data_IF_856494618944
#
_entry.id   IF_856494618944
#
_cell.length_a   1.000
_cell.length_b   1.000
_cell.length_c   1.000
_cell.angle_alpha   90.00
_cell.angle_beta   90.00
_cell.angle_gamma   90.00
#
_symmetry.space_group_name_H-M   'P 1'
#
loop_
_entity.id
_entity.type
_entity.pdbx_description
1 polymer ?
#
# COMPACT_ATOMS: atom_id res chain seq x y z
N UNK A 1 -35.23 -12.43 -12.44
CA UNK A 1 -34.48 -11.98 -11.64
C UNK A 1 -34.34 -13.69 -10.76
N UNK A 2 -32.90 -14.02 -10.92
CA UNK A 2 -32.43 -14.97 -9.95
C UNK A 2 -32.45 -15.04 -8.58
N UNK A 3 -33.08 -15.95 -8.51
CA UNK A 3 -33.15 -16.18 -6.89
C UNK A 3 -32.23 -17.07 -5.88
N UNK A 4 -31.43 -16.46 -4.83
CA UNK A 4 -30.81 -16.78 -3.53
C UNK A 4 -30.22 -18.33 -3.47
N UNK A 5 -31.63 -19.46 -4.16
CA UNK A 5 -31.23 -20.94 -4.13
C UNK A 5 -30.25 -21.02 -5.70
N UNK A 6 -30.58 -20.78 -6.39
CA UNK A 6 -30.22 -20.48 -7.90
C UNK A 6 -28.71 -20.14 -7.76
N UNK A 7 -28.58 -18.81 -7.18
CA UNK A 7 -26.62 -18.88 -6.79
C UNK A 7 -26.35 -19.82 -6.69
N UNK A 8 -26.48 -20.77 -5.48
CA UNK A 8 -25.82 -22.06 -4.96
C UNK A 8 -25.77 -23.35 -6.02
N UNK A 9 -26.54 -23.49 -6.75
CA UNK A 9 -26.76 -24.39 -8.01
C UNK A 9 -25.91 -24.06 -8.62
N UNK A 10 -25.55 -22.76 -9.08
CA UNK A 10 -25.05 -22.47 -10.49
C UNK A 10 -23.12 -21.98 -10.39
N UNK A 11 -23.13 -21.83 -9.38
CA UNK A 11 -21.63 -22.31 -8.88
C UNK A 11 -20.56 -23.58 -9.69
N UNK A 12 -21.28 -24.70 -10.01
CA UNK A 12 -20.98 -26.27 -10.18
C UNK A 12 -21.11 -25.67 -11.84
N UNK A 13 -22.39 -24.98 -12.40
CA UNK A 13 -21.97 -24.62 -14.03
C UNK A 13 -21.07 -23.58 -14.12
N UNK A 14 -20.87 -22.82 -13.37
CA UNK A 14 -19.88 -21.78 -13.39
C UNK A 14 -18.51 -22.17 -13.66
N UNK A 15 -18.09 -23.50 -12.83
CA UNK A 15 -16.98 -24.42 -12.48
C UNK A 15 -16.89 -25.15 -13.91
N UNK A 16 -17.57 -25.23 -14.68
CA UNK A 16 -17.71 -26.31 -16.07
C UNK A 16 -17.52 -25.07 -17.03
N UNK A 17 -18.37 -23.98 -16.94
CA UNK A 17 -17.74 -22.50 -18.14
C UNK A 17 -16.37 -22.10 -17.68
N UNK A 18 -15.88 -22.46 -16.87
CA UNK A 18 -14.43 -21.48 -16.79
C UNK A 18 -13.19 -22.78 -17.03
N UNK A 19 -13.44 -24.11 -17.45
CA UNK A 19 -12.83 -25.14 -17.50
C UNK A 19 -12.45 -24.96 -19.76
N UNK A 20 -13.09 -24.19 -19.98
CA UNK A 20 -12.91 -23.59 -21.57
C UNK A 20 -11.54 -22.76 -21.75
N UNK A 21 -11.36 -21.89 -20.63
CA UNK A 21 -10.45 -21.19 -20.73
C UNK A 21 -9.12 -21.11 -20.03
N UNK A 22 -9.33 -21.26 -18.65
CA UNK A 22 -8.39 -21.44 -17.42
C UNK A 22 -8.04 -22.91 -16.83
N UNK A 23 -6.63 -22.45 -16.66
CA UNK A 23 -5.33 -23.47 -15.40
C UNK A 23 -6.66 -23.83 -14.39
N UNK A 24 -6.35 -24.86 -14.13
CA UNK A 24 -6.88 -25.29 -12.37
C UNK A 24 -6.90 -25.02 -11.39
N UNK A 25 -5.42 -23.93 -11.10
CA UNK A 25 -5.11 -22.85 -9.86
C UNK A 25 -6.23 -22.02 -10.28
N UNK A 26 -6.50 -21.52 -11.54
CA UNK A 26 -6.98 -20.20 -11.87
C UNK A 26 -8.68 -20.75 -11.33
N UNK A 27 -9.30 -21.47 -11.47
CA UNK A 27 -10.71 -22.15 -11.63
C UNK A 27 -10.80 -22.47 -9.97
N UNK A 28 -9.89 -23.03 -9.08
CA UNK A 28 -9.88 -23.15 -7.76
C UNK A 28 -9.75 -21.64 -6.90
N UNK A 29 -9.31 -20.45 -7.36
CA UNK A 29 -9.06 -19.38 -6.96
C UNK A 29 -10.67 -18.15 -7.01
N UNK A 30 -11.27 -18.68 -8.59
CA UNK A 30 -12.41 -18.27 -8.90
C UNK A 30 -13.61 -18.77 -8.11
N UNK A 31 -13.31 -20.46 -8.35
CA UNK A 31 -14.88 -20.73 -7.74
C UNK A 31 -14.73 -20.10 -5.75
N UNK A 32 -13.60 -20.67 -5.10
CA UNK A 32 -13.76 -19.80 -3.81
C UNK A 32 -14.03 -18.67 -3.58
N UNK A 33 -13.38 -17.62 -4.56
CA UNK A 33 -14.26 -16.47 -4.49
C UNK A 33 -15.52 -16.16 -4.86
N UNK A 34 -16.55 -16.67 -5.05
CA UNK A 34 -17.91 -16.77 -5.76
C UNK A 34 -18.47 -17.74 -4.61
N UNK A 35 -17.67 -18.65 -3.64
CA UNK A 35 -18.28 -19.66 -2.90
C UNK A 35 -18.26 -18.61 -1.72
N UNK A 36 -17.78 -17.63 -1.37
CA UNK A 36 -17.28 -16.08 -0.11
C UNK A 36 -17.99 -15.27 -0.53
N UNK A 37 -18.38 -14.53 -1.26
CA UNK A 37 -19.43 -14.05 -2.50
C UNK A 37 -20.99 -14.36 -1.39
N UNK A 38 -21.42 -15.63 -2.10
CA UNK A 38 -22.88 -16.49 -1.90
C UNK A 38 -22.90 -16.65 -0.36
N UNK A 39 -21.65 -16.74 0.39
CA UNK A 39 -21.46 -16.80 2.03
C UNK A 39 -22.08 -15.12 2.09
N UNK A 40 -21.28 -14.68 1.91
CA UNK A 40 -21.56 -13.13 2.46
C UNK A 40 -23.02 -12.12 1.98
N UNK A 41 -23.36 -12.72 1.11
CA UNK A 41 -24.93 -12.27 0.51
C UNK A 41 -25.79 -13.17 1.37
N UNK A 42 -25.36 -14.61 2.03
CA UNK A 42 -26.01 -14.67 3.16
C UNK A 42 -26.28 -14.35 3.81
N UNK A 43 -25.04 -13.64 4.75
CA UNK A 43 -25.03 -12.78 5.95
C UNK A 43 -25.50 -11.73 6.26
N UNK A 44 -25.11 -11.38 4.77
CA UNK A 44 -25.58 -9.63 4.99
C UNK A 44 -26.96 -9.37 4.84
N UNK A 45 -27.93 -9.95 4.05
CA UNK A 45 -29.07 -9.72 3.99
C UNK A 45 -30.11 -10.83 3.41
N UNK A 46 -30.59 -11.27 4.87
CA UNK A 46 -31.53 -12.60 4.87
C UNK A 46 -32.98 -12.35 3.94
N UNK A 47 -33.61 -11.17 3.68
CA UNK A 47 -34.69 -11.28 3.39
C UNK A 47 -35.19 -10.00 1.72
N UNK A 48 -34.40 -10.33 1.26
CA UNK A 48 -34.99 -9.53 0.03
C UNK A 48 -34.39 -10.20 -1.46
N UNK A 49 -35.75 -9.78 -2.32
CA UNK A 49 -35.49 -10.04 -4.14
C UNK A 49 -34.25 -8.78 -4.46
N UNK A 50 -33.62 -8.33 -4.34
CA UNK A 50 -32.58 -7.32 -4.21
C UNK A 50 -31.80 -7.94 -5.83
N UNK A 51 -31.57 -6.76 -6.30
CA UNK A 51 -30.71 -7.14 -8.35
C UNK A 51 -29.47 -7.46 -7.35
N UNK A 52 -29.11 -8.85 -8.35
CA UNK A 52 -27.81 -9.09 -7.73
C UNK A 52 -26.50 -8.05 -8.32
N UNK A 53 -26.26 -7.35 -8.92
CA UNK A 53 -25.50 -6.22 -9.70
C UNK A 53 -25.37 -5.44 -8.51
N UNK A 54 -25.86 -4.88 -7.67
CA UNK A 54 -25.51 -3.90 -6.56
C UNK A 54 -24.75 -4.59 -5.33
N UNK A 55 -25.14 -5.82 -5.48
CA UNK A 55 -24.58 -6.66 -4.27
C UNK A 55 -22.88 -7.16 -4.53
N UNK A 56 -23.07 -7.32 -5.76
CA UNK A 56 -21.48 -7.36 -6.44
C UNK A 56 -20.54 -6.64 -6.77
N UNK A 57 -21.40 -5.34 -6.25
CA UNK A 57 -20.72 -4.43 -6.91
C UNK A 57 -20.54 -3.49 -5.14
N UNK A 58 -21.00 -3.94 -4.58
CA UNK A 58 -20.60 -3.76 -3.56
C UNK A 58 -19.33 -4.94 -2.42
N UNK A 59 -19.82 -5.76 -3.19
CA UNK A 59 -18.79 -6.63 -2.63
C UNK A 59 -17.21 -6.65 -3.18
N UNK A 60 -17.31 -6.34 -4.40
CA UNK A 60 -15.56 -5.90 -4.66
C UNK A 60 -15.62 -4.30 -4.53
N UNK A 61 -16.36 -3.42 -3.81
CA UNK A 61 -15.97 -2.72 -3.72
C UNK A 61 -14.45 -2.37 -2.60
N UNK A 62 -13.37 -1.64 -3.22
CA UNK A 62 -11.87 -1.91 -2.60
C UNK A 62 -11.82 -1.00 -1.13
N UNK A 63 -12.90 -0.20 -0.55
CA UNK A 63 -13.21 0.13 0.81
C UNK A 63 -14.00 -0.94 1.68
N UNK A 64 -14.86 -2.12 1.25
CA UNK A 64 -15.20 -3.24 1.98
C UNK A 64 -14.37 -4.25 2.11
N UNK A 65 -13.86 -4.50 3.54
CA UNK A 65 -12.72 -5.01 3.82
C UNK A 65 -13.27 -6.94 3.66
N UNK A 66 -13.81 -7.22 2.67
CA UNK A 66 -14.74 -8.62 2.22
C UNK A 66 -13.81 -9.46 2.92
N UNK A 67 -12.39 -9.32 2.41
CA UNK A 67 -11.44 -10.54 2.27
C UNK A 67 -9.91 -9.99 2.09
N UNK A 68 -9.53 -9.96 3.15
CA UNK A 68 -8.10 -10.18 3.22
C UNK A 68 -7.33 -11.16 3.46
N UNK A 69 -7.30 -12.02 2.36
CA UNK A 69 -6.53 -13.44 2.46
C UNK A 69 -6.60 -13.65 1.28
N UNK A 70 -7.41 -13.07 -0.44
CA UNK A 70 -7.44 -13.40 -1.68
C UNK A 70 -6.84 -11.73 -2.01
N UNK A 71 -6.23 -11.89 -3.02
CA UNK A 71 -5.97 -10.57 -4.23
C UNK A 71 -6.87 -10.31 -4.98
N UNK A 72 -7.48 -9.45 -4.27
CA UNK A 72 -8.49 -8.27 -4.16
C UNK A 72 -8.81 -8.26 -6.32
N UNK A 73 -8.20 -8.32 -7.02
CA UNK A 73 -8.09 -8.43 -8.57
C UNK A 73 -8.05 -10.00 -8.46
N UNK A 74 -7.96 -11.09 -8.06
CA UNK A 74 -8.85 -12.31 -8.27
C UNK A 74 -10.16 -12.13 -7.75
N UNK A 75 -10.19 -11.40 -6.92
CA UNK A 75 -11.77 -11.66 -6.35
C UNK A 75 -12.85 -10.79 -7.06
N UNK A 76 -12.35 -9.72 -8.00
CA UNK A 76 -13.25 -9.07 -9.26
C UNK A 76 -13.23 -9.57 -10.04
N UNK A 77 -11.99 -10.32 -10.69
CA UNK A 77 -12.12 -10.88 -12.02
C UNK A 77 -13.61 -11.70 -11.92
N UNK A 78 -12.68 -12.40 -10.82
CA UNK A 78 -13.63 -14.13 -10.42
C UNK A 78 -15.40 -13.28 -10.33
N UNK A 79 -16.03 -12.49 -9.80
CA UNK A 79 -17.14 -11.76 -9.40
C UNK A 79 -17.37 -11.33 -10.80
N UNK A 80 -16.87 -10.72 -11.64
CA UNK A 80 -17.57 -9.97 -12.98
C UNK A 80 -17.59 -11.46 -13.96
N UNK A 81 -16.64 -12.05 -13.91
CA UNK A 81 -16.81 -13.35 -14.88
C UNK A 81 -18.37 -14.03 -14.61
N UNK A 82 -18.39 -13.88 -13.07
CA UNK A 82 -19.49 -15.04 -12.60
C UNK A 82 -20.74 -13.91 -13.13
N UNK A 83 -20.90 -12.64 -12.83
CA UNK A 83 -22.09 -11.73 -13.26
C UNK A 83 -22.18 -12.23 -14.71
N UNK A 84 -21.42 -12.09 -15.46
CA UNK A 84 -21.03 -12.24 -17.35
C UNK A 84 -21.61 -13.32 -17.40
N UNK A 85 -21.60 -14.60 -16.75
CA UNK A 85 -22.34 -15.79 -17.17
C UNK A 85 -23.57 -16.14 -16.38
N UNK A 86 -23.93 -15.32 -15.44
CA UNK A 86 -25.42 -15.28 -14.85
C UNK A 86 -26.06 -14.40 -16.29
N UNK A 87 -25.77 -13.60 -16.30
CA UNK A 87 -26.55 -12.34 -17.32
C UNK A 87 -25.87 -12.56 -18.61
N UNK A 88 -25.35 -12.68 -19.30
CA UNK A 88 -24.39 -12.52 -20.36
C UNK A 88 -24.26 -10.93 -20.72
N UNK A 89 -23.85 -9.95 -19.68
CA UNK A 89 -23.54 -8.90 -19.70
C UNK A 89 -22.53 -8.47 -18.78
N UNK A 90 -21.88 -7.24 -19.22
CA UNK A 90 -20.38 -7.22 -18.40
C UNK A 90 -21.12 -6.04 -17.73
N UNK A 91 -20.77 -6.86 -16.24
CA UNK A 91 -21.17 -5.89 -14.64
C UNK A 91 -20.22 -4.37 -14.72
N UNK A 92 -21.12 -3.18 -14.51
CA UNK A 92 -20.80 -1.90 -14.87
C UNK A 92 -19.34 -1.45 -13.88
N UNK A 93 -18.51 -1.03 -14.57
CA UNK A 93 -17.83 -0.41 -13.81
C UNK A 93 -17.79 0.26 -12.34
N UNK A 94 -17.23 -0.37 -11.23
CA UNK A 94 -18.16 -0.03 -10.00
C UNK A 94 -17.61 1.54 -9.99
N UNK A 95 -18.45 2.30 -9.83
CA UNK A 95 -18.20 3.94 -9.89
C UNK A 95 -16.87 3.67 -8.72
N UNK A 96 -16.27 4.91 -8.72
CA UNK A 96 -15.40 5.06 -8.27
C UNK A 96 -15.90 5.48 -6.79
N UNK A 97 -16.21 4.91 -5.95
CA UNK A 97 -16.97 5.82 -4.78
C UNK A 97 -16.44 7.61 -4.54
N UNK A 98 -17.42 8.21 -4.98
CA UNK A 98 -17.23 9.65 -4.87
C UNK A 98 -15.85 9.65 -4.30
N UNK A 99 -14.99 10.09 -5.43
CA UNK A 99 -14.07 10.51 -4.63
C UNK A 99 -13.49 11.97 -4.10
N UNK A 100 -12.83 11.61 -2.47
CA UNK A 100 -12.84 12.51 -2.34
C UNK A 100 -11.65 13.55 -3.00
N UNK A 101 -11.94 15.04 -3.40
CA UNK A 101 -11.33 15.58 -4.66
C UNK A 101 -9.66 15.71 -3.67
N UNK A 102 -9.63 16.31 -2.73
CA UNK A 102 -8.61 16.41 -1.38
C UNK A 102 -7.91 15.32 -1.62
N UNK A 103 -8.43 14.31 -1.25
CA UNK A 103 -7.15 13.20 -1.31
C UNK A 103 -6.50 12.89 -2.37
N UNK A 104 -7.48 12.67 -3.38
CA UNK A 104 -6.88 12.64 -4.69
C UNK A 104 -5.47 13.49 -5.45
N UNK A 105 -5.81 15.14 -5.04
CA UNK A 105 -5.16 16.08 -5.10
C UNK A 105 -3.63 15.70 -4.60
N UNK A 106 -4.04 15.46 -3.36
CA UNK A 106 -2.69 15.28 -2.62
C UNK A 106 -1.78 13.92 -2.70
N UNK A 107 -2.29 12.84 -3.42
CA UNK A 107 -1.75 11.61 -3.44
C UNK A 107 -1.28 12.03 -5.04
N UNK A 108 -2.13 12.86 -5.69
CA UNK A 108 -1.13 13.27 -7.11
C UNK A 108 -0.48 14.07 -7.25
N UNK A 109 0.04 15.09 -6.05
CA UNK A 109 0.79 15.86 -5.92
C UNK A 109 2.21 15.00 -5.08
N UNK A 110 1.97 14.48 -4.46
CA UNK A 110 2.86 13.21 -4.14
C UNK A 110 3.47 12.25 -5.04
N UNK A 111 2.56 12.06 -6.15
CA UNK A 111 3.38 11.46 -7.18
C UNK A 111 4.15 12.59 -8.39
N UNK A 112 3.92 13.38 -8.61
CA UNK A 112 5.09 14.13 -8.77
C UNK A 112 5.63 14.66 -8.08
N UNK A 113 6.13 14.72 -6.98
CA UNK A 113 7.15 14.37 -5.90
C UNK A 113 8.18 13.46 -6.22
N UNK A 114 6.98 12.41 -6.12
CA UNK A 114 8.30 11.04 -6.45
C UNK A 114 8.94 10.84 -7.72
N UNK A 115 8.47 11.56 -8.99
CA UNK A 115 8.73 11.69 -10.28
C UNK A 115 10.04 12.32 -10.12
N UNK A 116 9.47 13.88 -9.65
CA UNK A 116 10.78 14.86 -10.01
C UNK A 116 11.73 14.68 -8.82
N UNK A 117 11.47 14.72 -8.16
CA UNK A 117 12.69 14.41 -6.25
C UNK A 117 13.30 13.04 -6.40
N UNK A 118 12.46 12.10 -6.17
CA UNK A 118 13.06 10.76 -5.84
C UNK A 118 13.15 10.48 -7.42
N UNK A 119 12.77 10.28 -8.52
CA UNK A 119 13.02 9.63 -9.91
C UNK A 119 12.58 8.26 -9.71
N UNK A 120 11.68 8.13 -8.80
CA UNK A 120 11.36 6.38 -8.91
C UNK A 120 10.47 5.79 -10.15
N UNK A 121 10.30 5.00 -10.36
CA UNK A 121 10.11 4.24 -11.75
C UNK A 121 8.30 4.82 -11.83
N UNK A 122 7.80 4.40 -12.85
CA UNK A 122 6.34 4.52 -13.27
C UNK A 122 5.41 3.15 -11.99
N UNK A 123 5.51 2.05 -12.09
CA UNK A 123 5.12 0.86 -11.17
C UNK A 123 5.37 0.92 -9.57
N UNK A 124 6.56 1.90 -9.22
CA UNK A 124 6.91 2.34 -8.34
C UNK A 124 6.28 3.30 -7.31
N UNK A 125 6.05 4.26 -8.52
CA UNK A 125 5.24 5.70 -8.00
C UNK A 125 4.07 5.43 -7.60
N UNK A 126 3.01 4.24 -8.75
CA UNK A 126 1.71 4.10 -8.51
C UNK A 126 1.63 3.42 -7.17
N UNK A 127 2.63 2.42 -7.10
CA UNK A 127 2.49 1.16 -5.49
C UNK A 127 2.34 2.19 -4.19
N UNK A 128 3.21 3.34 -4.41
CA UNK A 128 3.38 4.55 -3.30
C UNK A 128 1.89 5.05 -3.28
N UNK A 129 1.39 5.42 -4.50
CA UNK A 129 -0.03 6.29 -4.60
C UNK A 129 -1.20 5.54 -3.85
N UNK A 130 -1.38 4.47 -4.19
CA UNK A 130 -1.89 3.57 -4.19
C UNK A 130 -2.33 2.79 -2.54
N UNK A 131 -1.03 3.15 -1.70
CA UNK A 131 -0.69 2.98 -0.27
C UNK A 131 -0.90 3.96 0.37
N UNK A 132 -0.58 4.92 -0.17
CA UNK A 132 -1.10 6.28 0.06
C UNK A 132 -2.36 6.77 0.46
N UNK A 133 -3.29 6.39 -0.37
CA UNK A 133 -4.72 6.59 -0.94
C UNK A 133 -5.61 5.48 0.25
N UNK A 134 -5.48 4.54 0.05
CA UNK A 134 -5.46 3.32 1.64
C UNK A 134 -5.36 3.98 2.57
N UNK A 135 -4.44 4.74 2.93
CA UNK A 135 -4.34 5.16 4.17
C UNK A 135 -5.71 6.46 4.41
N UNK A 136 -5.05 7.39 3.75
CA UNK A 136 -6.05 8.73 3.79
C UNK A 136 -7.24 8.36 3.46
N UNK A 137 -7.66 7.65 2.81
CA UNK A 137 -9.37 7.07 2.82
C UNK A 137 -9.88 6.42 3.85
N UNK A 138 -8.90 5.65 4.93
CA UNK A 138 -9.28 5.29 5.85
C UNK A 138 -9.64 6.09 7.26
N UNK A 139 -8.25 7.57 7.15
CA UNK A 139 -8.43 8.55 7.82
C UNK A 139 -9.59 9.60 8.03
N UNK A 140 -10.04 9.81 6.83
CA UNK A 140 -10.79 10.47 6.23
C UNK A 140 -12.08 10.10 5.41
N UNK A 141 -13.15 9.34 5.85
CA UNK A 141 -13.59 8.71 5.06
C UNK A 141 -14.90 9.15 4.69
N UNK A 142 -14.93 10.61 4.91
CA UNK A 142 -16.02 11.55 4.62
C UNK A 142 -15.36 13.08 5.05
N UNK A 143 -14.04 13.35 4.87
CA UNK A 143 -13.63 14.73 5.58
C UNK A 143 -13.07 14.93 4.72
N UNK A 144 -12.95 16.70 4.62
CA UNK A 144 -11.40 16.89 3.38
C UNK A 144 -9.96 16.54 4.33
N UNK A 145 -9.44 15.84 3.60
CA UNK A 145 -8.29 15.96 3.51
C UNK A 145 -7.13 16.98 4.46
N UNK A 146 -6.73 16.62 5.86
CA UNK A 146 -5.95 17.65 6.42
C UNK A 146 -4.43 16.54 7.11
N UNK A 147 -3.55 17.72 6.61
CA UNK A 147 -1.84 16.83 6.89
C UNK A 147 -1.80 16.87 8.65
N UNK A 148 -2.33 18.02 9.08
CA UNK A 148 -2.07 18.26 10.62
C UNK A 148 -2.60 16.72 11.73
N UNK A 149 -3.56 15.94 10.90
CA UNK A 149 -4.43 14.62 12.12
C UNK A 149 -3.11 13.32 11.86
N UNK A 150 -2.46 13.78 10.75
CA UNK A 150 -1.38 12.28 10.52
C UNK A 150 0.09 12.86 11.40
N UNK A 151 -0.59 11.79 12.93
CA UNK A 151 0.36 11.46 14.12
C UNK A 151 0.98 9.98 13.79
N UNK A 152 1.74 9.93 15.09
CA UNK A 152 2.49 8.23 14.87
C UNK A 152 1.38 7.44 16.01
N UNK A 153 0.79 7.63 16.60
CA UNK A 153 -0.48 7.01 17.44
C UNK A 153 -1.44 6.83 16.36
N UNK A 154 -2.22 7.62 15.35
CA UNK A 154 -3.05 7.26 14.37
C UNK A 154 -2.15 6.39 13.17
N UNK A 155 -1.18 5.98 13.35
CA UNK A 155 -0.53 5.59 12.15
C UNK A 155 -0.07 3.99 12.97
N UNK A 156 -0.10 3.78 14.14
CA UNK A 156 -0.14 2.99 15.13
C UNK A 156 -1.39 1.97 15.05
N UNK A 157 -2.55 2.85 15.50
CA UNK A 157 -4.16 2.59 15.17
C UNK A 157 -4.41 1.96 13.70
N UNK A 158 -3.54 2.65 12.76
CA UNK A 158 -3.91 1.64 11.21
C UNK A 158 -3.26 0.24 11.31
N UNK A 159 -2.22 0.39 11.86
CA UNK A 159 -1.29 -0.63 11.61
C UNK A 159 -2.03 -1.97 12.71
N UNK A 160 -2.45 -1.88 13.84
CA UNK A 160 -2.94 -2.91 14.46
C UNK A 160 -4.44 -3.10 14.24
N UNK A 161 -5.23 -2.06 13.39
CA UNK A 161 -6.36 -2.40 12.65
C UNK A 161 -6.40 -3.01 11.49
N UNK A 162 -6.16 -2.35 10.75
CA UNK A 162 -6.05 -2.32 9.03
C UNK A 162 -5.07 -3.42 8.67
N UNK A 163 -3.74 -4.32 8.91
CA UNK A 163 -2.65 -4.22 8.94
C UNK A 163 -2.29 -5.49 9.75
N UNK A 164 -3.25 -6.21 10.44
CA UNK A 164 -3.24 -7.15 11.18
C UNK A 164 -2.73 -8.24 10.51
N UNK A 165 -3.37 -8.53 9.34
CA UNK A 165 -3.03 -9.68 8.78
C UNK A 165 -2.23 -9.69 7.37
N UNK A 166 -1.64 -9.10 7.70
CA UNK A 166 -0.75 -8.75 6.89
C UNK A 166 0.63 -9.14 6.56
N UNK A 167 1.31 -9.68 5.83
CA UNK A 167 2.92 -9.95 6.17
C UNK A 167 3.83 -8.89 6.97
N UNK A 168 4.65 -9.07 7.59
CA UNK A 168 5.57 -8.49 8.40
C UNK A 168 6.35 -7.37 7.25
N UNK A 169 6.59 -7.99 5.93
CA UNK A 169 6.75 -7.61 4.89
C UNK A 169 6.41 -5.84 3.88
N UNK A 170 4.80 -6.90 4.42
CA UNK A 170 3.91 -6.00 3.32
C UNK A 170 3.73 -4.52 4.63
N UNK A 171 3.77 -4.58 6.13
CA UNK A 171 3.76 -3.82 6.94
C UNK A 171 4.53 -2.89 6.23
N UNK A 172 5.96 -3.47 6.68
CA UNK A 172 7.36 -3.13 6.18
C UNK A 172 7.33 -1.91 5.28
N UNK A 173 7.00 -2.22 4.23
CA UNK A 173 6.69 -2.01 2.96
C UNK A 173 5.89 -0.45 2.79
N UNK A 174 4.44 -0.52 3.28
CA UNK A 174 3.48 0.34 4.05
C UNK A 174 4.15 1.81 5.14
N UNK A 175 4.91 1.10 5.97
CA UNK A 175 5.58 2.32 7.15
C UNK A 175 6.69 3.00 5.68
N UNK A 176 7.08 2.02 4.99
CA UNK A 176 8.03 3.06 3.91
C UNK A 176 8.06 4.33 3.24
N UNK A 177 6.38 3.71 2.66
CA UNK A 177 6.10 4.56 1.84
C UNK A 177 5.51 5.83 2.80
N UNK A 178 4.93 5.87 3.95
CA UNK A 178 4.25 6.83 4.98
C UNK A 178 5.39 7.44 5.32
N UNK A 179 6.78 7.01 5.15
CA UNK A 179 8.16 8.01 5.68
C UNK A 179 8.14 8.65 4.45
N UNK A 180 8.19 8.24 3.65
CA UNK A 180 8.58 8.91 2.18
C UNK A 180 7.66 9.80 1.92
N UNK A 181 6.26 9.83 2.19
CA UNK A 181 5.20 11.09 2.33
C UNK A 181 5.45 11.82 3.74
N UNK A 182 5.77 11.80 4.82
CA UNK A 182 6.16 12.67 5.56
C UNK A 182 7.48 13.32 5.20
N UNK A 183 8.36 12.91 4.27
CA UNK A 183 9.14 13.62 3.87
C UNK A 183 9.10 14.63 2.76
N UNK A 184 7.95 14.22 1.87
CA UNK A 184 7.32 15.11 1.21
C UNK A 184 6.15 16.43 1.74
N UNK A 185 5.78 15.88 2.73
CA UNK A 185 5.22 16.79 3.92
C UNK A 185 6.03 17.97 4.36
N UNK A 186 6.97 17.70 4.88
CA UNK A 186 8.25 18.71 4.88
C UNK A 186 8.91 19.29 3.84
N UNK A 187 9.09 18.56 2.64
CA UNK A 187 9.04 19.56 1.22
C UNK A 187 8.41 20.53 0.69
N UNK A 188 7.10 20.30 1.31
CA UNK A 188 5.83 21.81 1.47
C UNK A 188 6.37 22.20 2.33
N UNK A 189 6.95 22.32 3.53
CA UNK A 189 6.86 23.21 4.48
C UNK A 189 5.94 22.42 5.58
N UNK A 190 5.06 21.54 5.39
CA UNK A 190 4.40 21.58 6.64
C UNK A 190 5.15 20.21 7.45
N UNK A 191 5.20 20.97 9.23
CA UNK A 191 5.58 20.31 10.10
C UNK A 191 5.01 19.25 10.04
N UNK A 192 5.77 18.18 11.17
CA UNK A 192 5.51 16.59 10.90
C UNK A 192 5.79 16.13 12.11
N UNK A 193 5.06 15.09 12.76
CA UNK A 193 5.53 14.45 13.52
C UNK A 193 6.78 13.84 13.58
N UNK A 194 8.00 14.23 14.39
CA UNK A 194 9.43 13.63 14.40
C UNK A 194 9.51 12.19 14.45
N UNK A 195 8.57 11.61 14.96
CA UNK A 195 8.50 10.04 15.63
C UNK A 195 8.23 9.23 14.49
N UNK A 196 7.15 10.08 12.88
CA UNK A 196 6.78 9.08 12.09
C UNK A 196 8.51 9.04 11.18
N UNK A 197 9.21 9.42 10.82
CA UNK A 197 10.63 9.55 10.44
C UNK A 197 11.45 8.30 11.03
N UNK A 198 10.97 8.51 12.53
CA UNK A 198 11.94 7.45 13.10
C UNK A 198 11.60 6.44 13.61
N UNK A 199 10.02 5.80 13.08
CA UNK A 199 9.33 4.70 13.58
C UNK A 199 10.46 3.36 12.90
N UNK A 200 10.69 2.38 13.83
CA UNK A 200 10.51 1.23 13.09
C UNK A 200 10.33 0.76 12.23
N UNK A 201 10.87 0.15 10.99
CA UNK A 201 10.58 -0.44 9.80
C UNK A 201 10.05 -2.09 10.26
N UNK A 202 10.32 -2.34 10.94
CA UNK A 202 10.04 -4.04 11.22
C UNK A 202 9.02 -3.53 12.86
N UNK A 203 8.49 -4.69 13.41
CA UNK A 203 8.06 -4.96 14.59
C UNK A 203 9.71 -5.57 15.22
N UNK A 204 9.99 -5.08 16.48
CA UNK A 204 10.69 -5.38 17.62
C UNK A 204 10.28 -6.84 17.24
N UNK A 205 11.51 -7.62 16.97
CA UNK A 205 11.99 -8.95 16.90
C UNK A 205 12.76 -9.47 18.40
N UNK A 206 11.72 -9.24 18.68
CA UNK A 206 12.16 -10.00 20.69
C UNK A 206 12.98 -11.16 20.42
N UNK A 207 13.22 -11.78 19.92
CA UNK A 207 14.83 -12.73 19.50
C UNK A 207 15.43 -12.35 20.31
N UNK A 208 15.36 -12.28 21.74
CA UNK A 208 16.51 -12.42 22.87
C UNK A 208 17.73 -13.11 21.97
N UNK A 209 19.16 -12.08 21.45
CA UNK A 209 19.73 -12.34 20.74
C UNK A 209 20.43 -13.61 21.19
N UNK A 210 20.44 -15.15 20.21
CA UNK A 210 20.81 -15.63 20.90
C UNK A 210 22.30 -15.59 20.43
N UNK A 211 23.07 -15.48 21.85
CA UNK A 211 24.50 -15.32 21.65
C UNK A 211 24.87 -16.08 21.16
N UNK A 212 25.84 -15.73 19.69
CA UNK A 212 26.48 -16.39 19.14
C UNK A 212 27.04 -17.39 19.73
N UNK A 213 27.10 -18.46 19.30
CA UNK A 213 27.74 -19.90 19.61
C UNK A 213 29.10 -19.99 19.50
N UNK A 214 30.07 -19.20 19.11
CA UNK A 214 31.37 -18.55 18.71
C UNK A 214 32.35 -18.12 19.70
N UNK A 215 31.58 -17.40 20.45
CA UNK A 215 32.34 -16.85 21.89
C UNK A 215 32.85 -18.21 22.96
N UNK A 216 33.74 -18.70 21.84
CA UNK A 216 34.86 -19.87 23.16
C UNK A 216 35.67 -18.92 24.39
N UNK A 217 35.45 -19.13 25.23
CA UNK A 217 36.47 -18.34 26.05
C UNK A 217 38.24 -18.52 25.97
N UNK A 218 38.51 -17.97 24.80
CA UNK A 218 39.91 -17.44 25.13
C UNK A 218 40.29 -16.63 23.87
N UNK A 219 40.05 -15.05 24.32
CA UNK A 219 40.38 -13.96 23.80
C UNK A 219 39.73 -12.57 23.67
N UNK A 220 40.60 -12.25 25.19
CA UNK A 220 40.63 -10.92 25.51
C UNK A 220 39.39 -9.90 25.36
N UNK A 221 39.70 -9.27 26.82
CA UNK A 221 39.47 -8.19 27.08
C UNK A 221 38.84 -7.45 25.82
N UNK A 222 38.35 -6.20 25.89
CA UNK A 222 37.97 -5.11 24.77
C UNK A 222 37.40 -5.22 23.72
N UNK A 223 36.16 -5.28 23.84
CA UNK A 223 35.08 -4.95 22.80
C UNK A 223 33.58 -4.34 24.09
N UNK A 224 34.03 -3.40 24.64
CA UNK A 224 33.08 -2.56 25.63
C UNK A 224 32.79 -1.23 24.92
N UNK A 225 32.60 -1.12 23.58
CA UNK A 225 32.16 -0.12 22.40
C UNK A 225 31.48 -0.08 21.43
N UNK A 226 30.98 -1.16 21.38
CA UNK A 226 29.93 -1.11 19.82
C UNK A 226 28.45 -0.33 19.99
N UNK A 227 28.59 0.44 19.93
CA UNK A 227 27.41 1.65 19.88
C UNK A 227 26.89 0.75 18.96
N UNK A 228 25.11 1.06 19.35
CA UNK A 228 24.29 0.81 18.32
C UNK A 228 23.49 2.27 17.63
N UNK A 229 24.90 2.16 16.61
CA UNK A 229 24.03 2.95 15.46
C UNK A 229 24.43 2.41 13.85
N UNK A 230 22.93 1.63 13.80
CA UNK A 230 22.68 0.76 12.99
C UNK A 230 22.08 1.96 11.97
N UNK A 231 22.77 2.71 11.28
CA UNK A 231 21.87 3.56 10.59
C UNK A 231 21.78 2.64 9.01
N UNK A 232 20.70 2.19 8.93
CA UNK A 232 20.19 1.92 7.99
C UNK A 232 18.76 2.41 7.09
N UNK A 233 19.98 3.84 6.47
CA UNK A 233 19.57 4.05 4.79
C UNK A 233 19.98 2.84 4.25
N UNK A 234 18.60 2.40 4.02
CA UNK A 234 18.45 1.51 2.58
C UNK A 234 17.25 2.05 1.59
N UNK A 235 18.08 3.10 0.98
CA UNK A 235 17.96 3.38 -0.85
C UNK A 235 18.45 2.47 -1.43
N UNK A 236 17.61 1.97 -1.82
CA UNK A 236 17.90 0.75 -3.04
C UNK A 236 18.76 0.97 -3.92
N UNK A 237 19.90 0.74 -3.82
CA UNK A 237 20.71 0.73 -5.18
C UNK A 237 20.71 -1.10 -5.98
N UNK A 238 19.78 -0.48 -6.81
CA UNK A 238 20.02 -1.77 -8.18
C UNK A 238 19.78 -0.90 -9.42
N UNK A 239 21.38 -0.19 -9.98
CA UNK A 239 21.95 -0.59 -11.35
C UNK A 239 23.33 -0.45 -11.01
N UNK A 240 24.30 -1.53 -11.31
CA UNK A 240 25.35 -1.88 -11.55
C UNK A 240 25.32 -2.00 -12.97
N UNK A 241 25.12 -2.51 -14.33
CA UNK A 241 25.98 -2.60 -15.03
C UNK A 241 27.46 -2.49 -14.97
N UNK A 242 28.38 -3.28 -15.65
CA UNK A 242 29.40 -3.03 -15.40
C UNK A 242 29.91 -1.53 -16.15
N UNK A 243 30.95 -0.76 -15.14
CA UNK A 243 31.64 0.31 -15.68
C UNK A 243 32.95 -0.04 -15.76
N UNK A 244 33.66 -0.40 -17.07
CA UNK A 244 34.66 -0.33 -18.01
C UNK A 244 34.97 1.03 -17.00
N UNK A 245 36.05 1.13 -16.95
CA UNK A 245 37.12 2.11 -16.74
C UNK A 245 37.40 3.04 -17.24
N UNK A 246 38.02 4.43 -16.53
CA UNK A 246 38.68 5.52 -17.35
C UNK A 246 37.76 6.92 -16.59
N UNK A 247 39.23 7.51 -15.97
CA UNK A 247 38.96 8.99 -15.24
C UNK A 247 38.64 9.68 -14.78
N UNK A 248 39.28 9.35 -13.26
CA UNK A 248 39.10 10.62 -12.25
C UNK A 248 39.58 12.09 -13.11
N UNK A 249 38.45 13.05 -13.14
CA UNK A 249 39.08 14.04 -12.83
C UNK A 249 38.63 15.34 -11.75
N UNK A 250 39.65 15.84 -11.07
CA UNK A 250 38.98 16.51 -10.09
C UNK A 250 38.75 18.39 -10.66
N UNK A 251 37.97 19.07 -10.51
CA UNK A 251 37.13 20.04 -10.74
C UNK A 251 36.18 20.49 -9.49
N UNK A 252 37.21 21.65 -8.92
CA UNK A 252 36.70 22.29 -7.87
C UNK A 252 35.59 23.57 -8.41
N UNK A 253 34.74 24.18 -7.67
CA UNK A 253 34.32 25.53 -8.48
C UNK A 253 33.36 25.78 -9.50
N UNK A 254 32.33 27.06 -8.60
CA UNK A 254 31.17 27.40 -9.62
C UNK A 254 30.08 26.28 -9.15
N UNK A 255 28.93 27.55 -8.56
CA UNK A 255 28.76 28.89 -8.31
C UNK A 255 28.03 29.21 -6.77
N UNK A 256 28.36 29.73 -6.12
CA UNK A 256 27.63 31.01 -5.11
C UNK A 256 27.60 32.05 -6.31
N UNK A 257 27.03 32.55 -5.68
CA UNK A 257 26.33 33.69 -6.39
C UNK A 257 25.23 34.57 -6.39
N UNK A 258 24.67 35.68 -5.10
CA UNK A 258 23.13 36.72 -5.97
C UNK A 258 21.56 36.07 -4.89
N UNK A 259 21.68 36.60 -3.91
CA UNK A 259 20.84 37.49 -3.44
C UNK A 259 21.09 38.22 -2.53
N UNK A 260 22.18 39.25 -2.36
CA UNK A 260 21.77 40.29 -0.95
C UNK A 260 21.60 41.71 -1.53
N UNK A 261 20.22 42.45 -1.45
CA UNK A 261 20.11 43.94 -2.01
C UNK A 261 19.45 44.25 -0.66
N UNK A 262 20.30 44.88 0.11
CA UNK A 262 20.43 46.08 1.08
C UNK A 262 18.68 47.00 0.81
N UNK A 263 18.66 46.93 1.64
CA UNK A 263 17.42 48.18 1.75
C UNK A 263 17.51 48.79 3.08
N UNK A 264 18.25 50.01 3.07
CA UNK A 264 18.96 50.80 4.23
C UNK A 264 17.41 52.32 4.59
N UNK A 265 17.31 52.40 5.56
CA UNK A 265 16.56 53.98 5.76
C UNK A 265 15.85 54.35 6.96
N UNK A 266 16.42 54.65 8.18
CA UNK A 266 15.88 55.55 9.05
C UNK A 266 15.35 54.84 10.29
N UNK A 267 15.34 54.89 11.58
CA UNK A 267 16.38 55.90 12.16
C UNK A 267 17.52 55.50 12.99
#
# INVERSE_FOLDING_TARGET
METRESLTSQIADYEAFLREEYQPSTIKGYKKAVQRFVEWVKETQPASETQIEPLMLEYINPNNQVDGRHSITTVRTAIRLFYYFLTDRKLSPCERSSSNESIEREAMDYALYLERVARLSPPTRQSHQNCLRRFLYRLFPSSQFDSSAISVSVLQSFLTTEMTHFKPSSRKAFIGVIRSYCRYLRFKGVEVDKGLLVLPLSAPVWKVASVPKTLTPKGTADCARMRILVAFTTLRMRVLGPLTGQQVQSGNSFLLAKIETKKKSSK
#
